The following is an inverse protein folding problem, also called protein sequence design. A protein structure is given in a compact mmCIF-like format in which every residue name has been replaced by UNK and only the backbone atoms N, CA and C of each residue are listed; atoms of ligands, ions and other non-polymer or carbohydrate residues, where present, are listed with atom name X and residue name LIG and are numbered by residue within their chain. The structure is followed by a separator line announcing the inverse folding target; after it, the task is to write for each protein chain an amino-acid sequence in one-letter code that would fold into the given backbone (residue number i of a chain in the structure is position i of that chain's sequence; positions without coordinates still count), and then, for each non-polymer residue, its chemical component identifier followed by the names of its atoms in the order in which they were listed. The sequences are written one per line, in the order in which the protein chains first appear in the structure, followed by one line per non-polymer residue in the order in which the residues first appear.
data_IF_097317274542
#
_entry.id   IF_097317274542
#
_cell.length_a   1.000
_cell.length_b   1.000
_cell.length_c   1.000
_cell.angle_alpha   90.00
_cell.angle_beta   90.00
_cell.angle_gamma   90.00
#
_symmetry.space_group_name_H-M   'P 1'
#
loop_
_entity.id
_entity.type
_entity.pdbx_description
1 polymer ?
2 polymer ?
3 non-polymer ?
4 water ?
#
# COMPACT_ATOMS: atom_id res chain seq x y z
N UNK A 1 -8.89 16.87 15.07
CA UNK A 1 -7.52 17.11 15.62
C UNK A 1 -6.49 16.18 14.97
N UNK A 2 -5.23 16.61 15.00
CA UNK A 2 -4.09 15.81 14.53
C UNK A 2 -4.04 14.43 15.23
N UNK A 3 -3.63 13.42 14.47
CA UNK A 3 -3.57 12.06 14.97
C UNK A 3 -2.61 11.27 14.12
N UNK A 4 -2.17 10.13 14.63
CA UNK A 4 -1.25 9.27 13.91
C UNK A 4 -1.74 7.83 14.04
N UNK A 5 -1.50 7.01 13.03
CA UNK A 5 -1.88 5.60 13.10
C UNK A 5 -1.21 4.92 14.31
N UNK A 6 -1.99 4.23 15.13
CA UNK A 6 -1.42 3.34 16.15
C UNK A 6 -0.56 2.23 15.52
N UNK A 7 -0.78 1.96 14.23
CA UNK A 7 -0.03 0.97 13.50
C UNK A 7 1.45 1.21 13.38
N UNK A 8 1.86 2.49 13.45
CA UNK A 8 3.28 2.84 13.36
C UNK A 8 4.04 2.14 14.49
N UNK A 9 3.58 2.32 15.73
CA UNK A 9 4.22 1.66 16.89
C UNK A 9 4.13 0.14 16.82
N UNK A 10 2.97 -0.38 16.41
CA UNK A 10 2.70 -1.82 16.35
C UNK A 10 3.60 -2.60 15.37
N UNK A 11 3.97 -1.98 14.24
CA UNK A 11 4.96 -2.59 13.32
C UNK A 11 6.41 -2.30 13.67
N UNK A 12 6.62 -1.50 14.71
CA UNK A 12 7.94 -1.17 15.27
C UNK A 12 8.79 -0.24 14.40
N UNK A 13 8.12 0.70 13.73
CA UNK A 13 8.79 1.72 12.94
C UNK A 13 9.63 2.73 13.74
N UNK A 14 9.21 3.10 14.99
CA UNK A 14 10.02 3.99 15.84
C UNK A 14 11.42 3.51 16.14
N UNK A 15 11.60 2.20 16.27
CA UNK A 15 12.93 1.62 16.45
C UNK A 15 13.84 1.92 15.25
N UNK A 16 13.25 2.01 14.05
CA UNK A 16 14.01 2.44 12.89
C UNK A 16 14.23 3.94 12.89
N UNK A 17 13.20 4.73 13.22
CA UNK A 17 13.37 6.19 13.28
C UNK A 17 14.52 6.58 14.22
N UNK A 18 14.55 6.03 15.43
CA UNK A 18 15.59 6.37 16.41
C UNK A 18 17.00 5.96 15.97
N UNK A 19 17.10 4.88 15.20
CA UNK A 19 18.36 4.53 14.52
C UNK A 19 18.78 5.49 13.36
N UNK A 20 17.95 6.46 12.99
CA UNK A 20 18.19 7.38 11.86
C UNK A 20 17.64 6.97 10.49
N UNK A 21 16.66 6.06 10.46
CA UNK A 21 16.08 5.57 9.20
C UNK A 21 14.60 5.96 9.16
N UNK A 22 14.30 6.96 8.34
CA UNK A 22 12.96 7.50 8.23
C UNK A 22 12.46 7.50 6.78
N UNK A 23 13.13 6.75 5.91
CA UNK A 23 12.76 6.64 4.49
C UNK A 23 13.30 7.71 3.57
N UNK A 24 14.43 8.33 3.92
CA UNK A 24 15.01 9.44 3.15
C UNK A 24 15.43 8.94 1.78
N UNK A 25 15.07 9.72 0.75
CA UNK A 25 15.43 9.45 -0.66
C UNK A 25 14.91 8.11 -1.25
N UNK A 26 13.86 7.55 -0.64
CA UNK A 26 13.19 6.35 -1.16
C UNK A 26 11.89 6.82 -1.80
N UNK A 27 11.69 6.46 -3.06
CA UNK A 27 10.56 6.96 -3.84
C UNK A 27 9.38 6.01 -3.76
N UNK A 28 8.25 6.49 -3.24
CA UNK A 28 7.05 5.68 -3.07
C UNK A 28 5.92 6.19 -3.93
N UNK A 29 5.43 5.35 -4.85
CA UNK A 29 4.29 5.70 -5.70
C UNK A 29 3.00 5.27 -5.02
N UNK A 30 2.11 6.22 -4.81
CA UNK A 30 0.81 5.97 -4.26
C UNK A 30 -0.16 5.97 -5.43
N UNK A 31 -0.45 4.76 -5.95
CA UNK A 31 -1.44 4.60 -7.01
C UNK A 31 -2.85 4.61 -6.38
N UNK A 32 -3.54 5.74 -6.48
CA UNK A 32 -4.76 5.96 -5.73
C UNK A 32 -5.59 7.08 -6.37
N UNK A 33 -6.46 7.70 -5.59
CA UNK A 33 -7.31 8.79 -6.05
C UNK A 33 -6.63 10.18 -6.09
N UNK A 34 -5.30 10.22 -6.07
CA UNK A 34 -4.55 11.46 -5.91
C UNK A 34 -4.09 11.65 -4.47
N UNK A 35 -3.48 12.80 -4.22
CA UNK A 35 -3.01 13.20 -2.89
C UNK A 35 -3.16 14.71 -2.77
N UNK A 36 -3.86 15.17 -1.74
CA UNK A 36 -4.00 16.60 -1.49
C UNK A 36 -2.68 17.11 -0.93
N UNK A 37 -1.86 17.67 -1.81
CA UNK A 37 -0.57 18.20 -1.42
C UNK A 37 -0.64 19.55 -0.70
N UNK A 38 -1.83 20.18 -0.59
CA UNK A 38 -2.05 21.35 0.30
C UNK A 38 -1.87 21.00 1.76
N UNK A 39 -2.22 19.76 2.11
CA UNK A 39 -2.28 19.35 3.52
C UNK A 39 -0.99 19.75 4.23
N UNK A 40 -1.08 20.53 5.34
CA UNK A 40 0.16 21.02 5.96
C UNK A 40 1.13 19.92 6.45
N UNK A 41 0.61 18.71 6.66
CA UNK A 41 1.39 17.54 7.09
C UNK A 41 1.81 16.54 5.99
N UNK A 42 1.55 16.84 4.73
CA UNK A 42 2.00 15.95 3.67
C UNK A 42 3.08 16.58 2.81
N UNK A 43 3.98 15.75 2.29
CA UNK A 43 4.97 16.13 1.30
C UNK A 43 4.81 15.24 0.10
N UNK A 44 4.67 15.87 -1.07
CA UNK A 44 4.56 15.17 -2.33
C UNK A 44 5.71 15.64 -3.23
N UNK A 45 6.58 14.71 -3.63
CA UNK A 45 7.72 15.01 -4.52
C UNK A 45 7.37 15.00 -6.01
N UNK A 46 6.17 14.58 -6.37
CA UNK A 46 5.75 14.54 -7.78
C UNK A 46 4.49 13.72 -7.96
N UNK A 47 4.19 13.34 -9.20
CA UNK A 47 3.00 12.55 -9.51
C UNK A 47 2.56 12.72 -10.95
N UNK A 48 1.47 12.06 -11.31
CA UNK A 48 0.90 12.15 -12.64
C UNK A 48 -0.47 11.50 -12.60
N UNK A 49 -1.37 11.96 -13.48
CA UNK A 49 -2.73 11.42 -13.49
C UNK A 49 -3.00 10.62 -14.73
N UNK A 50 -3.65 9.47 -14.55
CA UNK A 50 -4.07 8.62 -15.65
C UNK A 50 -5.56 8.39 -15.65
N UNK A 51 -6.27 9.25 -14.93
CA UNK A 51 -7.71 9.34 -14.98
C UNK A 51 -7.97 10.40 -16.05
N UNK A 52 -8.60 10.02 -17.18
CA UNK A 52 -8.85 11.00 -18.26
C UNK A 52 -9.52 12.30 -17.84
N UNK A 53 -10.59 12.22 -17.04
CA UNK A 53 -11.36 13.41 -16.65
C UNK A 53 -10.82 14.18 -15.42
N UNK A 54 -9.76 13.68 -14.79
CA UNK A 54 -9.18 14.32 -13.61
C UNK A 54 -7.68 14.34 -13.73
N UNK A 55 -7.14 15.39 -14.35
CA UNK A 55 -5.77 15.45 -14.80
C UNK A 55 -4.81 16.05 -13.78
N UNK A 56 -5.34 16.45 -12.62
CA UNK A 56 -4.52 16.98 -11.54
C UNK A 56 -4.32 15.89 -10.48
N UNK A 57 -3.10 15.33 -10.40
CA UNK A 57 -2.84 14.31 -9.37
C UNK A 57 -2.74 14.87 -7.95
N UNK A 58 -2.72 16.19 -7.82
CA UNK A 58 -2.52 16.85 -6.55
C UNK A 58 -3.80 17.37 -5.91
N UNK A 59 -4.94 17.04 -6.51
CA UNK A 59 -6.25 17.36 -5.95
C UNK A 59 -6.99 16.03 -5.75
N UNK A 60 -7.26 15.74 -4.49
CA UNK A 60 -7.88 14.47 -4.10
C UNK A 60 -9.35 14.74 -3.80
N UNK A 61 -10.20 14.42 -4.77
CA UNK A 61 -11.64 14.59 -4.66
C UNK A 61 -12.30 13.46 -3.87
N UNK A 62 -11.63 12.32 -3.71
CA UNK A 62 -12.20 11.18 -2.96
C UNK A 62 -11.85 11.24 -1.46
N UNK A 63 -10.57 11.48 -1.19
CA UNK A 63 -9.93 11.56 0.14
C UNK A 63 -9.09 10.32 0.44
N UNK A 64 -9.33 9.21 -0.29
CA UNK A 64 -8.64 7.94 -0.06
C UNK A 64 -7.12 8.00 -0.22
N UNK A 65 -6.63 8.50 -1.34
CA UNK A 65 -5.17 8.61 -1.51
C UNK A 65 -4.46 9.52 -0.51
N UNK A 66 -5.15 10.55 -0.05
CA UNK A 66 -4.63 11.44 0.99
C UNK A 66 -4.45 10.67 2.30
N UNK A 67 -5.40 9.81 2.61
CA UNK A 67 -5.35 8.96 3.80
C UNK A 67 -4.23 7.93 3.71
N UNK A 68 -3.98 7.45 2.50
CA UNK A 68 -2.88 6.51 2.24
C UNK A 68 -1.54 7.22 2.44
N UNK A 69 -1.42 8.36 1.78
CA UNK A 69 -0.25 9.21 1.89
C UNK A 69 0.16 9.45 3.34
N UNK A 70 -0.79 9.83 4.19
CA UNK A 70 -0.49 10.16 5.58
C UNK A 70 -0.03 8.97 6.39
N UNK A 71 -0.58 7.79 6.09
CA UNK A 71 -0.18 6.56 6.77
C UNK A 71 1.21 6.12 6.32
N UNK A 72 1.47 6.20 5.02
CA UNK A 72 2.81 5.92 4.49
C UNK A 72 3.86 6.83 5.13
N UNK A 73 3.59 8.13 5.12
CA UNK A 73 4.50 9.11 5.72
C UNK A 73 4.63 8.96 7.23
N UNK A 74 3.56 8.63 7.92
CA UNK A 74 3.66 8.38 9.35
C UNK A 74 4.66 7.24 9.63
N UNK A 75 4.70 6.22 8.76
CA UNK A 75 5.67 5.14 8.88
C UNK A 75 7.07 5.55 8.39
N UNK A 76 7.12 6.25 7.26
CA UNK A 76 8.38 6.67 6.64
C UNK A 76 8.35 8.18 6.42
N UNK A 77 8.57 8.96 7.51
CA UNK A 77 8.36 10.43 7.43
C UNK A 77 9.13 11.18 6.35
N UNK A 78 10.32 10.68 5.98
CA UNK A 78 11.17 11.33 4.99
C UNK A 78 11.10 10.73 3.57
N UNK A 79 10.16 9.81 3.33
CA UNK A 79 10.00 9.21 2.00
C UNK A 79 9.54 10.24 0.99
N UNK A 80 9.98 10.09 -0.25
CA UNK A 80 9.44 10.86 -1.36
C UNK A 80 8.18 10.18 -1.86
N UNK A 81 7.03 10.82 -1.66
CA UNK A 81 5.76 10.31 -2.18
C UNK A 81 5.45 10.89 -3.52
N UNK A 82 4.90 10.06 -4.41
CA UNK A 82 4.42 10.52 -5.70
C UNK A 82 2.96 10.14 -5.88
N UNK A 83 2.14 11.13 -6.23
CA UNK A 83 0.68 10.95 -6.44
C UNK A 83 0.38 10.49 -7.86
N UNK A 84 0.32 9.18 -8.04
CA UNK A 84 -0.06 8.59 -9.32
C UNK A 84 -1.57 8.35 -9.28
N UNK A 85 -2.31 9.24 -9.90
CA UNK A 85 -3.75 9.22 -9.84
C UNK A 85 -4.29 8.21 -10.86
N UNK A 86 -4.84 7.12 -10.34
CA UNK A 86 -5.46 6.09 -11.17
C UNK A 86 -6.91 5.83 -10.80
N UNK A 87 -7.41 6.48 -9.74
CA UNK A 87 -8.81 6.40 -9.41
C UNK A 87 -9.47 7.78 -9.48
N UNK A 88 -10.76 7.77 -9.83
CA UNK A 88 -11.57 8.98 -9.87
C UNK A 88 -12.03 9.37 -8.47
N UNK A 89 -12.75 10.49 -8.41
CA UNK A 89 -13.37 10.98 -7.19
C UNK A 89 -14.30 9.95 -6.57
N UNK A 90 -14.89 9.08 -7.39
CA UNK A 90 -15.79 8.02 -6.91
C UNK A 90 -15.08 6.79 -6.31
N UNK A 91 -13.75 6.75 -6.36
CA UNK A 91 -12.98 5.62 -5.86
C UNK A 91 -12.83 4.46 -6.84
N UNK A 92 -13.20 4.66 -8.11
CA UNK A 92 -13.09 3.61 -9.12
C UNK A 92 -12.10 4.05 -10.19
N UNK A 93 -11.43 3.06 -10.77
CA UNK A 93 -10.50 3.30 -11.86
C UNK A 93 -10.45 2.09 -12.76
N UNK A 94 -10.39 2.32 -14.06
CA UNK A 94 -10.19 1.25 -15.04
C UNK A 94 -8.78 0.66 -14.93
N UNK A 95 -8.69 -0.66 -15.13
CA UNK A 95 -7.41 -1.38 -15.17
C UNK A 95 -6.39 -0.72 -16.09
N UNK A 96 -6.82 -0.22 -17.25
CA UNK A 96 -5.94 0.42 -18.21
C UNK A 96 -5.29 1.68 -17.59
N UNK A 97 -6.07 2.45 -16.82
CA UNK A 97 -5.51 3.61 -16.10
C UNK A 97 -4.46 3.16 -15.07
N UNK A 98 -4.77 2.12 -14.31
CA UNK A 98 -3.85 1.59 -13.29
C UNK A 98 -2.54 1.13 -13.92
N UNK A 99 -2.64 0.46 -15.07
CA UNK A 99 -1.47 -0.01 -15.82
C UNK A 99 -0.58 1.15 -16.25
N UNK A 100 -1.17 2.25 -16.71
CA UNK A 100 -0.39 3.42 -17.07
C UNK A 100 0.33 4.03 -15.87
N UNK A 101 -0.33 4.04 -14.72
CA UNK A 101 0.32 4.48 -13.50
C UNK A 101 1.49 3.59 -13.09
N UNK A 102 1.33 2.27 -13.23
CA UNK A 102 2.42 1.32 -12.95
C UNK A 102 3.59 1.53 -13.90
N UNK A 103 3.28 1.58 -15.19
CA UNK A 103 4.30 1.88 -16.20
C UNK A 103 5.02 3.19 -15.89
N UNK A 104 4.26 4.21 -15.51
CA UNK A 104 4.84 5.50 -15.14
C UNK A 104 5.83 5.34 -14.00
N UNK A 105 5.42 4.62 -12.97
CA UNK A 105 6.26 4.44 -11.81
C UNK A 105 7.61 3.80 -12.15
N UNK A 106 7.58 2.76 -12.97
CA UNK A 106 8.80 2.09 -13.44
C UNK A 106 9.69 3.07 -14.17
N UNK A 107 9.09 3.84 -15.05
CA UNK A 107 9.85 4.76 -15.89
C UNK A 107 10.45 5.94 -15.11
N UNK A 108 9.88 6.23 -13.94
CA UNK A 108 10.38 7.26 -13.02
C UNK A 108 11.14 6.67 -11.79
N UNK A 109 11.49 5.39 -11.87
CA UNK A 109 12.44 4.73 -10.95
C UNK A 109 11.96 4.78 -9.52
N UNK A 110 10.66 4.49 -9.36
CA UNK A 110 10.03 4.43 -8.05
C UNK A 110 10.53 3.18 -7.36
N UNK A 111 10.79 3.29 -6.06
CA UNK A 111 11.31 2.17 -5.29
C UNK A 111 10.18 1.27 -4.80
N UNK A 112 9.03 1.87 -4.51
CA UNK A 112 7.87 1.18 -3.96
C UNK A 112 6.60 1.61 -4.66
N UNK A 113 5.76 0.64 -5.01
CA UNK A 113 4.40 0.92 -5.47
C UNK A 113 3.42 0.42 -4.43
N UNK A 114 2.59 1.34 -3.93
CA UNK A 114 1.41 0.96 -3.13
C UNK A 114 0.15 1.03 -4.00
N UNK A 115 -0.64 -0.03 -3.95
CA UNK A 115 -1.95 -0.10 -4.59
C UNK A 115 -2.97 -0.50 -3.53
N UNK A 116 -3.56 0.49 -2.86
CA UNK A 116 -4.59 0.29 -1.85
C UNK A 116 -5.93 0.21 -2.56
N UNK A 117 -6.09 -0.86 -3.33
CA UNK A 117 -7.20 -0.98 -4.25
C UNK A 117 -7.18 -2.36 -4.82
N UNK A 118 -8.31 -2.73 -5.42
CA UNK A 118 -8.46 -4.06 -5.95
C UNK A 118 -9.75 -4.21 -6.71
N UNK A 119 -9.78 -5.25 -7.54
CA UNK A 119 -10.94 -5.59 -8.35
C UNK A 119 -11.11 -7.10 -8.34
N UNK A 120 -12.33 -7.58 -8.66
CA UNK A 120 -12.63 -9.02 -8.67
C UNK A 120 -12.28 -9.78 -9.94
N UNK A 121 -12.10 -9.07 -11.06
CA UNK A 121 -11.76 -9.67 -12.34
C UNK A 121 -10.25 -9.74 -12.51
N UNK A 122 -9.78 -10.86 -13.05
CA UNK A 122 -8.40 -10.99 -13.45
C UNK A 122 -8.12 -10.29 -14.77
N UNK A 123 -6.85 -9.99 -15.02
CA UNK A 123 -6.44 -9.41 -16.28
C UNK A 123 -4.98 -9.77 -16.56
N UNK A 124 -4.72 -10.29 -17.74
CA UNK A 124 -3.34 -10.63 -18.15
C UNK A 124 -2.55 -9.35 -18.35
N UNK A 125 -3.24 -8.29 -18.80
CA UNK A 125 -2.63 -6.97 -18.91
C UNK A 125 -2.18 -6.43 -17.56
N UNK A 126 -3.07 -6.47 -16.57
CA UNK A 126 -2.71 -6.05 -15.22
C UNK A 126 -1.63 -6.94 -14.59
N UNK A 127 -1.69 -8.26 -14.82
CA UNK A 127 -0.66 -9.17 -14.31
C UNK A 127 0.71 -8.89 -14.94
N UNK A 128 0.75 -8.69 -16.24
CA UNK A 128 2.00 -8.32 -16.93
C UNK A 128 2.57 -6.99 -16.47
N UNK A 129 1.70 -6.05 -16.11
CA UNK A 129 2.19 -4.74 -15.65
C UNK A 129 2.83 -4.89 -14.27
N UNK A 130 2.19 -5.59 -13.34
CA UNK A 130 2.79 -5.71 -11.98
C UNK A 130 4.04 -6.58 -11.98
N UNK A 131 4.03 -7.64 -12.78
CA UNK A 131 5.22 -8.47 -13.00
C UNK A 131 6.40 -7.72 -13.60
N UNK A 132 6.12 -6.89 -14.59
CA UNK A 132 7.11 -6.01 -15.17
C UNK A 132 7.69 -5.08 -14.11
N UNK A 133 6.82 -4.51 -13.28
CA UNK A 133 7.27 -3.69 -12.16
C UNK A 133 8.22 -4.45 -11.22
N UNK A 134 7.84 -5.67 -10.88
CA UNK A 134 8.63 -6.50 -9.96
C UNK A 134 9.97 -6.90 -10.60
N UNK A 135 9.93 -7.32 -11.86
CA UNK A 135 11.15 -7.58 -12.61
C UNK A 135 12.05 -6.34 -12.69
N UNK A 136 11.47 -5.14 -12.69
CA UNK A 136 12.23 -3.88 -12.69
C UNK A 136 12.88 -3.48 -11.38
N UNK A 137 12.66 -4.25 -10.31
CA UNK A 137 13.25 -3.92 -9.01
C UNK A 137 12.34 -3.18 -8.06
N UNK A 138 11.06 -3.02 -8.42
CA UNK A 138 10.11 -2.27 -7.61
C UNK A 138 9.49 -3.23 -6.59
N UNK A 139 9.35 -2.76 -5.36
CA UNK A 139 8.57 -3.46 -4.33
C UNK A 139 7.12 -3.09 -4.54
N UNK A 140 6.28 -4.08 -4.82
CA UNK A 140 4.85 -3.84 -5.11
C UNK A 140 4.00 -4.40 -3.99
N UNK A 141 3.27 -3.49 -3.35
CA UNK A 141 2.40 -3.81 -2.21
C UNK A 141 0.95 -3.55 -2.60
N UNK A 142 0.05 -4.42 -2.15
CA UNK A 142 -1.37 -4.22 -2.40
C UNK A 142 -2.26 -4.77 -1.31
N UNK A 143 -3.37 -4.05 -1.09
CA UNK A 143 -4.44 -4.44 -0.17
C UNK A 143 -5.03 -5.78 -0.64
N UNK A 144 -5.19 -6.73 0.28
CA UNK A 144 -5.76 -8.04 -0.10
C UNK A 144 -7.26 -7.96 -0.49
N UNK A 145 -7.97 -6.97 0.03
CA UNK A 145 -9.40 -6.81 -0.24
C UNK A 145 -10.21 -6.92 1.06
N UNK A 146 -11.45 -6.45 0.97
CA UNK A 146 -12.32 -6.38 2.15
C UNK A 146 -13.48 -7.36 1.99
N UNK A 147 -13.20 -8.57 1.53
CA UNK A 147 -14.25 -9.52 1.13
C UNK A 147 -14.55 -10.60 2.17
N UNK A 148 -13.87 -10.56 3.31
CA UNK A 148 -14.13 -11.52 4.38
C UNK A 148 -13.81 -12.93 3.92
N UNK A 149 -14.59 -13.89 4.41
CA UNK A 149 -14.32 -15.31 4.18
C UNK A 149 -15.38 -15.90 3.29
N UNK A 150 -15.00 -16.95 2.56
CA UNK A 150 -15.93 -17.80 1.82
C UNK A 150 -15.47 -19.26 1.92
N UNK A 151 -15.67 -19.84 3.09
CA UNK A 151 -15.23 -21.21 3.41
C UNK A 151 -13.75 -21.43 3.20
N UNK A 152 -13.44 -22.36 2.31
CA UNK A 152 -12.08 -22.76 1.99
C UNK A 152 -11.56 -22.10 0.71
N UNK A 153 -12.35 -21.21 0.11
CA UNK A 153 -11.92 -20.55 -1.12
C UNK A 153 -11.46 -19.11 -0.91
N UNK A 154 -10.61 -18.68 -1.84
CA UNK A 154 -9.89 -17.41 -1.78
C UNK A 154 -10.81 -16.23 -2.06
N UNK A 155 -10.66 -15.16 -1.29
CA UNK A 155 -11.39 -13.90 -1.52
C UNK A 155 -10.46 -12.72 -1.73
N UNK A 156 -9.19 -13.01 -2.03
CA UNK A 156 -8.21 -11.98 -2.33
C UNK A 156 -8.51 -11.38 -3.71
N UNK A 157 -8.45 -10.04 -3.78
CA UNK A 157 -8.69 -9.27 -5.00
C UNK A 157 -7.43 -9.16 -5.87
N UNK A 158 -7.63 -8.83 -7.14
CA UNK A 158 -6.53 -8.44 -8.04
C UNK A 158 -6.27 -6.94 -7.87
N UNK A 159 -5.02 -6.45 -7.81
CA UNK A 159 -3.79 -7.16 -8.15
C UNK A 159 -3.12 -7.95 -7.04
N UNK A 160 -3.55 -7.75 -5.79
CA UNK A 160 -2.99 -8.47 -4.64
C UNK A 160 -2.88 -9.99 -4.81
N UNK A 161 -3.78 -10.56 -5.59
CA UNK A 161 -3.83 -12.01 -5.78
C UNK A 161 -2.66 -12.58 -6.58
N UNK A 162 -1.96 -11.72 -7.34
CA UNK A 162 -0.87 -12.20 -8.17
C UNK A 162 0.38 -12.49 -7.31
N UNK A 163 1.10 -13.59 -7.60
CA UNK A 163 2.25 -13.96 -6.77
C UNK A 163 3.30 -12.88 -6.60
N UNK A 164 3.50 -12.07 -7.64
CA UNK A 164 4.55 -11.03 -7.61
C UNK A 164 4.25 -9.84 -6.68
N UNK A 165 3.00 -9.70 -6.25
CA UNK A 165 2.55 -8.63 -5.37
C UNK A 165 2.58 -9.07 -3.91
N UNK A 166 2.91 -8.14 -3.02
CA UNK A 166 2.75 -8.36 -1.58
C UNK A 166 1.30 -8.06 -1.17
N UNK A 167 0.51 -9.13 -1.01
CA UNK A 167 -0.87 -9.07 -0.54
C UNK A 167 -0.94 -8.88 0.99
N UNK A 168 -1.52 -7.76 1.42
CA UNK A 168 -1.55 -7.34 2.81
C UNK A 168 -2.99 -7.35 3.33
N UNK A 169 -3.19 -8.06 4.44
CA UNK A 169 -4.49 -8.15 5.11
C UNK A 169 -4.42 -7.31 6.37
N UNK A 170 -5.57 -7.20 7.04
CA UNK A 170 -5.75 -6.20 8.11
C UNK A 170 -5.92 -6.85 9.48
N UNK A 171 -5.21 -6.30 10.48
CA UNK A 171 -5.47 -6.60 11.88
C UNK A 171 -5.84 -5.32 12.64
N UNK A 172 -6.39 -5.53 13.83
CA UNK A 172 -6.68 -4.45 14.79
C UNK A 172 -5.49 -4.32 15.74
N UNK A 173 -5.64 -3.47 16.78
CA UNK A 173 -4.58 -3.27 17.78
C UNK A 173 -4.21 -4.50 18.59
N UNK A 174 -5.12 -5.48 18.67
CA UNK A 174 -4.88 -6.77 19.33
C UNK A 174 -4.21 -7.85 18.48
N UNK A 175 -3.79 -7.55 17.25
CA UNK A 175 -3.32 -8.55 16.29
C UNK A 175 -4.37 -9.59 15.89
N UNK A 176 -5.63 -9.17 15.95
CA UNK A 176 -6.78 -10.02 15.65
C UNK A 176 -7.19 -9.61 14.24
N UNK A 177 -7.36 -10.60 13.35
CA UNK A 177 -7.84 -10.37 11.97
C UNK A 177 -9.14 -9.60 11.96
N UNK A 178 -9.24 -8.59 11.09
CA UNK A 178 -10.48 -7.87 10.91
C UNK A 178 -11.46 -8.81 10.22
N UNK A 179 -12.74 -8.74 10.60
CA UNK A 179 -13.67 -9.75 10.09
C UNK A 179 -13.82 -9.71 8.57
N UNK A 180 -13.78 -8.50 8.03
CA UNK A 180 -13.86 -8.25 6.60
C UNK A 180 -12.55 -8.45 5.83
N UNK A 181 -11.42 -8.72 6.50
CA UNK A 181 -10.14 -8.90 5.80
C UNK A 181 -10.19 -10.09 4.89
N UNK A 182 -9.86 -9.90 3.61
CA UNK A 182 -9.82 -10.99 2.65
C UNK A 182 -8.80 -12.04 3.07
N UNK A 183 -9.02 -13.25 2.55
CA UNK A 183 -8.30 -14.45 2.98
C UNK A 183 -7.97 -15.30 1.77
N UNK A 184 -6.99 -16.20 1.95
CA UNK A 184 -6.60 -17.15 0.90
C UNK A 184 -5.11 -17.45 0.86
N UNK A 185 -4.71 -18.39 -0.02
CA UNK A 185 -3.31 -18.78 -0.25
C UNK A 185 -2.41 -17.62 -0.62
N UNK A 186 -2.97 -16.59 -1.25
CA UNK A 186 -2.20 -15.51 -1.86
C UNK A 186 -1.87 -14.43 -0.84
N UNK A 187 -2.56 -14.47 0.29
CA UNK A 187 -2.31 -13.56 1.40
C UNK A 187 -0.90 -13.76 1.94
N UNK A 188 -0.11 -12.69 1.96
CA UNK A 188 1.30 -12.79 2.34
C UNK A 188 1.57 -12.37 3.78
N UNK A 189 1.13 -11.16 4.18
CA UNK A 189 1.33 -10.60 5.53
C UNK A 189 0.17 -9.74 6.00
N UNK A 190 0.19 -9.38 7.28
CA UNK A 190 -0.84 -8.52 7.87
C UNK A 190 -0.23 -7.24 8.35
N UNK A 191 -1.08 -6.23 8.48
CA UNK A 191 -0.70 -4.97 9.13
C UNK A 191 -1.93 -4.25 9.69
N UNK A 192 -1.70 -3.27 10.58
CA UNK A 192 -2.85 -2.62 11.19
C UNK A 192 -3.73 -1.98 10.12
N UNK A 193 -5.02 -2.26 10.20
CA UNK A 193 -5.99 -1.66 9.29
C UNK A 193 -7.37 -1.38 9.83
N UNK A 194 -7.56 -1.39 11.15
CA UNK A 194 -8.87 -1.09 11.76
C UNK A 194 -8.81 0.31 12.37
N UNK A 195 -9.62 1.23 11.84
CA UNK A 195 -9.72 2.60 12.35
C UNK A 195 -8.31 3.20 12.43
N UNK A 196 -7.69 3.29 11.26
CA UNK A 196 -6.34 3.83 11.14
C UNK A 196 -6.55 5.31 11.00
N UNK A 197 -6.06 6.07 11.97
CA UNK A 197 -6.20 7.51 11.93
C UNK A 197 -5.11 8.08 11.01
N UNK A 198 -5.51 8.78 9.96
CA UNK A 198 -4.56 9.46 9.05
C UNK A 198 -5.08 10.79 8.49
N UNK A 199 -4.37 11.38 7.52
CA UNK A 199 -4.75 12.66 6.93
C UNK A 199 -5.90 12.58 5.95
N UNK A 200 -6.69 13.65 5.89
CA UNK A 200 -7.81 13.81 4.93
C UNK A 200 -7.74 15.21 4.30
N UNK A 201 -8.30 15.38 3.08
CA UNK A 201 -8.12 16.68 2.44
C UNK A 201 -8.72 17.84 3.23
N UNK A 202 -8.11 19.02 3.08
CA UNK A 202 -8.53 20.24 3.77
C UNK A 202 -7.88 20.41 5.13
N UNK A 203 -6.69 19.85 5.29
CA UNK A 203 -5.99 19.83 6.59
C UNK A 203 -6.70 19.07 7.70
N UNK A 204 -7.57 18.12 7.34
CA UNK A 204 -8.32 17.33 8.31
C UNK A 204 -7.63 15.98 8.59
N UNK A 205 -8.17 15.26 9.58
CA UNK A 205 -7.70 13.88 9.90
C UNK A 205 -8.91 13.04 10.19
N UNK A 206 -8.79 11.74 10.00
CA UNK A 206 -9.88 10.82 10.28
C UNK A 206 -9.44 9.36 10.31
N UNK A 207 -10.21 8.56 11.04
CA UNK A 207 -10.00 7.13 11.16
C UNK A 207 -10.78 6.41 10.06
N UNK A 208 -10.11 5.48 9.37
CA UNK A 208 -10.73 4.62 8.36
C UNK A 208 -10.21 3.19 8.51
N UNK A 209 -11.07 2.24 8.14
CA UNK A 209 -10.78 0.81 8.22
C UNK A 209 -10.72 0.13 6.85
N UNK A 210 -9.72 -0.70 6.66
CA UNK A 210 -9.65 -1.55 5.47
C UNK A 210 -8.26 -2.12 5.28
N UNK A 211 -8.16 -3.14 4.43
CA UNK A 211 -6.85 -3.67 4.00
C UNK A 211 -6.03 -2.60 3.24
N UNK A 212 -6.76 -1.73 2.55
CA UNK A 212 -6.28 -0.45 2.06
C UNK A 212 -5.32 0.18 3.11
N UNK A 213 -5.81 0.38 4.34
CA UNK A 213 -5.00 0.90 5.45
C UNK A 213 -3.82 0.03 5.86
N UNK A 214 -4.02 -1.29 5.84
CA UNK A 214 -2.93 -2.23 6.11
C UNK A 214 -1.77 -2.16 5.10
N UNK A 215 -2.13 -2.10 3.82
CA UNK A 215 -1.17 -2.02 2.74
C UNK A 215 -0.27 -0.78 2.89
N UNK A 216 -0.87 0.32 3.34
CA UNK A 216 -0.14 1.59 3.53
C UNK A 216 1.05 1.43 4.47
N UNK A 217 0.85 0.69 5.56
CA UNK A 217 1.91 0.46 6.54
C UNK A 217 3.06 -0.34 5.97
N UNK A 218 2.77 -1.35 5.17
CA UNK A 218 3.80 -2.21 4.62
C UNK A 218 4.64 -1.46 3.57
N UNK A 219 3.98 -0.66 2.74
CA UNK A 219 4.66 0.20 1.78
C UNK A 219 5.59 1.20 2.48
N UNK A 220 5.15 1.76 3.61
CA UNK A 220 5.99 2.64 4.43
C UNK A 220 7.15 1.86 5.02
N UNK A 221 6.88 0.64 5.50
CA UNK A 221 7.92 -0.24 6.04
C UNK A 221 8.98 -0.61 5.02
N UNK A 222 8.55 -0.82 3.76
CA UNK A 222 9.49 -1.14 2.68
C UNK A 222 10.46 0.01 2.48
N UNK A 223 9.91 1.23 2.48
CA UNK A 223 10.70 2.46 2.37
C UNK A 223 11.72 2.61 3.52
N UNK A 224 11.31 2.22 4.73
CA UNK A 224 12.24 2.27 5.85
C UNK A 224 13.38 1.27 5.64
N UNK A 225 13.02 0.08 5.19
CA UNK A 225 14.01 -0.97 4.92
C UNK A 225 15.00 -0.48 3.87
N UNK A 226 14.49 0.00 2.73
CA UNK A 226 15.34 0.59 1.67
C UNK A 226 16.13 1.84 2.14
N UNK A 227 15.57 2.59 3.09
CA UNK A 227 16.31 3.64 3.82
C UNK A 227 17.66 3.12 4.39
N UNK A 228 17.56 2.10 5.23
CA UNK A 228 18.71 1.49 5.91
C UNK A 228 19.58 0.66 4.98
N UNK A 229 18.95 -0.06 4.06
CA UNK A 229 19.63 -0.87 3.06
C UNK A 229 19.28 -0.45 1.65
N UNK A 230 19.85 0.67 1.18
CA UNK A 230 19.54 1.12 -0.20
C UNK A 230 20.00 0.12 -1.27
N UNK A 231 20.97 -0.71 -0.92
CA UNK A 231 21.49 -1.76 -1.78
C UNK A 231 20.62 -3.01 -1.94
N UNK A 232 19.59 -3.18 -1.11
CA UNK A 232 18.79 -4.42 -1.18
C UNK A 232 17.87 -4.35 -2.36
N UNK A 233 17.72 -5.48 -3.04
CA UNK A 233 16.78 -5.62 -4.12
C UNK A 233 15.37 -5.75 -3.54
N UNK A 234 14.36 -5.60 -4.41
CA UNK A 234 12.95 -5.86 -4.02
C UNK A 234 12.75 -7.31 -3.56
N UNK A 235 13.40 -8.27 -4.22
CA UNK A 235 13.42 -9.64 -3.73
C UNK A 235 13.79 -9.67 -2.24
N UNK A 236 14.89 -9.02 -1.89
CA UNK A 236 15.40 -9.02 -0.53
C UNK A 236 14.50 -8.29 0.46
N UNK A 237 13.91 -7.17 0.05
CA UNK A 237 13.00 -6.41 0.92
C UNK A 237 11.78 -7.25 1.25
N UNK A 238 11.20 -7.87 0.23
CA UNK A 238 10.07 -8.75 0.45
C UNK A 238 10.42 -9.94 1.37
N UNK A 239 11.58 -10.58 1.15
CA UNK A 239 12.00 -11.70 2.00
C UNK A 239 12.02 -11.33 3.47
N UNK A 240 12.71 -10.24 3.82
CA UNK A 240 12.85 -9.82 5.21
C UNK A 240 11.49 -9.62 5.89
N UNK A 241 10.59 -8.95 5.19
CA UNK A 241 9.25 -8.70 5.69
C UNK A 241 8.53 -10.01 5.97
N UNK A 242 8.52 -10.91 4.99
CA UNK A 242 7.85 -12.21 5.14
C UNK A 242 8.50 -13.14 6.16
N UNK A 243 9.83 -13.19 6.18
CA UNK A 243 10.54 -14.10 7.07
C UNK A 243 10.61 -13.64 8.52
N UNK A 244 10.45 -12.34 8.78
CA UNK A 244 10.58 -11.82 10.15
C UNK A 244 9.23 -11.41 10.74
N UNK A 245 8.15 -11.72 10.04
CA UNK A 245 6.81 -11.39 10.51
C UNK A 245 6.53 -12.16 11.80
N UNK A 246 5.74 -11.53 12.67
CA UNK A 246 5.31 -12.15 13.91
C UNK A 246 4.14 -13.07 13.61
N UNK A 247 4.35 -14.35 13.85
CA UNK A 247 3.35 -15.36 13.56
C UNK A 247 2.08 -15.06 14.35
N UNK A 248 0.96 -14.98 13.64
CA UNK A 248 -0.33 -14.89 14.30
C UNK A 248 -1.00 -16.24 14.07
N UNK A 249 -2.25 -16.27 13.63
CA UNK A 249 -2.92 -17.54 13.37
C UNK A 249 -2.52 -18.23 12.07
N UNK A 250 -3.48 -19.00 11.55
CA UNK A 250 -3.34 -19.79 10.34
C UNK A 250 -3.07 -18.93 9.12
N UNK A 251 -2.19 -19.41 8.25
CA UNK A 251 -1.68 -18.61 7.13
C UNK A 251 -2.74 -18.25 6.08
N UNK A 252 -3.78 -19.06 5.96
CA UNK A 252 -4.89 -18.74 5.06
C UNK A 252 -5.54 -17.43 5.47
N UNK A 253 -5.60 -17.19 6.78
CA UNK A 253 -6.21 -16.00 7.35
C UNK A 253 -5.24 -14.89 7.75
N UNK A 254 -4.00 -15.25 8.09
CA UNK A 254 -3.00 -14.28 8.56
C UNK A 254 -1.69 -14.21 7.77
N UNK A 255 -1.58 -14.98 6.70
CA UNK A 255 -0.29 -15.17 6.01
C UNK A 255 0.85 -15.53 6.97
N UNK A 256 2.01 -14.90 6.74
CA UNK A 256 3.14 -15.01 7.68
C UNK A 256 2.92 -14.23 9.01
N UNK A 257 1.89 -13.37 9.06
CA UNK A 257 1.49 -12.67 10.28
C UNK A 257 1.87 -11.21 10.23
N UNK A 258 1.97 -10.57 11.39
CA UNK A 258 2.21 -9.13 11.48
C UNK A 258 3.65 -8.71 11.08
N UNK A 259 3.75 -7.71 10.21
CA UNK A 259 5.07 -7.21 9.86
C UNK A 259 5.78 -6.61 11.07
N UNK A 260 7.09 -6.83 11.09
CA UNK A 260 7.99 -6.34 12.12
C UNK A 260 9.17 -5.73 11.38
N UNK A 261 9.08 -4.44 11.11
CA UNK A 261 10.07 -3.74 10.31
C UNK A 261 11.44 -3.68 11.00
N UNK A 262 11.47 -3.63 12.33
CA UNK A 262 12.73 -3.69 13.08
C UNK A 262 13.48 -4.98 12.84
N UNK A 263 12.76 -6.10 12.90
CA UNK A 263 13.35 -7.41 12.60
C UNK A 263 13.68 -7.54 11.11
N UNK A 264 12.81 -6.99 10.24
CA UNK A 264 13.06 -6.99 8.79
C UNK A 264 14.31 -6.20 8.40
N UNK A 265 14.60 -5.14 9.15
CA UNK A 265 15.70 -4.26 8.83
C UNK A 265 17.08 -4.75 9.29
N UNK A 266 17.18 -5.95 9.86
CA UNK A 266 18.47 -6.57 10.19
C UNK A 266 18.53 -8.04 9.78
N UNK B 1 -11.90 -3.02 -24.51
CA UNK B 1 -12.97 -2.32 -23.72
C UNK B 1 -13.74 -3.31 -22.86
N UNK B 2 -14.25 -4.38 -23.49
CA UNK B 2 -14.81 -5.55 -22.80
C UNK B 2 -13.86 -6.11 -21.72
N UNK B 3 -12.56 -6.10 -22.03
CA UNK B 3 -11.50 -6.61 -21.17
C UNK B 3 -10.91 -5.57 -20.18
N UNK B 4 -11.21 -4.29 -20.36
CA UNK B 4 -10.80 -3.26 -19.40
C UNK B 4 -11.77 -3.31 -18.20
N UNK B 5 -11.32 -3.88 -17.09
CA UNK B 5 -12.14 -3.96 -15.89
C UNK B 5 -12.02 -2.71 -15.02
N UNK B 6 -12.76 -2.70 -13.92
CA UNK B 6 -12.71 -1.61 -12.94
C UNK B 6 -12.31 -2.14 -11.56
N UNK B 7 -11.41 -1.41 -10.90
CA UNK B 7 -11.00 -1.66 -9.53
C UNK B 7 -11.46 -0.50 -8.65
N UNK B 8 -11.59 -0.76 -7.36
CA UNK B 8 -12.08 0.23 -6.41
C UNK B 8 -11.22 0.25 -5.20
N UNK B 9 -11.26 1.37 -4.48
CA UNK B 9 -10.64 1.43 -3.16
C UNK B 9 -11.56 0.81 -2.10
#
# INVERSE_FOLDING_TARGET
AKCVSYGVAQIKAPALHSQGYTGSNVKVAVLDSGIDSSHPDLNVAGGASFVPSETNPFQDNNSHGTHVAGTVLAVAPSASLYAVKVLGADGSGQYSWIINGIEWAIANNMDVINMSLGGPSGSAALKAAVDKAVASGVVVVAAAGNNGTSGSSSTVDYPAKYPSVIAVGAVDSSNQRAPWSSVGPELDVMAPGVSICSTLPGGKYGARSGTCGASNHVAGAAALILSKHPNWTNTQVRSSLENTATKLGDSFYYGKGLINVEAAAQHHHHHH
VEEDHVAHA
#
